data_IF_014823688346
#
_entry.id   IF_014823688346
#
_cell.length_a   1.000
_cell.length_b   1.000
_cell.length_c   1.000
_cell.angle_alpha   90.00
_cell.angle_beta   90.00
_cell.angle_gamma   90.00
#
_symmetry.space_group_name_H-M   'P 1'
#
loop_
_entity.id
_entity.type
_entity.pdbx_description
1 polymer ?
#
# COMPACT_ATOMS: atom_id res chain seq x y z
N UNK A 1 -9.16 -32.64 6.41
CA UNK A 1 -8.22 -32.12 6.68
C UNK A 1 -8.92 -30.58 7.33
N UNK A 2 -9.05 -30.48 8.35
CA UNK A 2 -9.55 -29.20 9.26
C UNK A 2 -8.43 -28.35 9.13
N UNK A 3 -8.71 -27.03 8.16
CA UNK A 3 -7.84 -25.84 7.99
C UNK A 3 -8.02 -25.35 9.78
N UNK A 4 -7.01 -25.29 10.21
CA UNK A 4 -7.08 -24.65 11.63
C UNK A 4 -7.82 -23.05 11.30
N UNK A 5 -8.39 -22.57 12.01
CA UNK A 5 -9.18 -21.03 11.60
C UNK A 5 -7.41 -19.58 12.15
N UNK A 6 -6.88 -20.10 12.81
CA UNK A 6 -5.77 -19.43 13.43
C UNK A 6 -4.42 -19.55 12.50
N UNK A 7 -4.68 -20.58 11.45
CA UNK A 7 -3.50 -20.59 10.14
C UNK A 7 -3.95 -19.52 9.40
N UNK A 8 -5.21 -19.71 8.86
CA UNK A 8 -5.97 -19.05 7.85
C UNK A 8 -5.49 -17.11 8.37
N UNK A 9 -6.20 -17.21 9.55
CA UNK A 9 -5.56 -15.06 10.18
C UNK A 9 -3.96 -14.77 9.86
N UNK A 10 -3.23 -15.94 10.38
CA UNK A 10 -1.96 -15.83 9.86
C UNK A 10 -1.54 -15.70 8.92
N UNK A 11 -1.99 -16.08 7.99
CA UNK A 11 -1.63 -16.00 6.38
C UNK A 11 -2.10 -15.02 5.77
N UNK A 12 -2.99 -14.19 6.20
CA UNK A 12 -3.81 -12.75 6.05
C UNK A 12 -2.85 -11.77 6.43
N UNK A 13 -2.39 -11.95 7.73
CA UNK A 13 -1.19 -10.89 8.38
C UNK A 13 -0.27 -10.67 7.38
N UNK A 14 0.18 -11.71 7.15
CA UNK A 14 1.40 -11.64 6.45
C UNK A 14 1.07 -11.48 5.00
N UNK A 15 0.24 -11.64 4.30
CA UNK A 15 0.03 -10.90 2.71
C UNK A 15 -0.31 -9.22 2.56
N UNK A 16 -1.42 -9.06 3.68
CA UNK A 16 -1.36 -7.37 3.81
C UNK A 16 0.28 -6.63 3.89
N UNK A 17 0.86 -7.34 5.12
CA UNK A 17 2.14 -7.00 5.16
C UNK A 17 3.31 -6.83 4.25
N UNK A 18 3.54 -7.57 3.60
CA UNK A 18 4.08 -7.27 2.21
C UNK A 18 3.68 -6.63 1.28
N UNK A 19 2.60 -6.26 1.45
CA UNK A 19 1.32 -5.08 0.16
C UNK A 19 2.30 -3.83 0.71
N UNK A 20 1.73 -3.52 1.95
CA UNK A 20 1.69 -2.28 2.81
C UNK A 20 3.58 -1.70 2.54
N UNK A 21 4.65 -2.76 2.57
CA UNK A 21 6.17 -2.73 2.65
C UNK A 21 6.27 -2.67 0.92
N UNK A 22 5.64 -3.42 0.24
CA UNK A 22 5.92 -2.41 -1.29
C UNK A 22 5.39 -1.54 -1.54
N UNK A 23 4.26 -1.00 -1.14
CA UNK A 23 4.07 0.90 -1.19
C UNK A 23 4.82 1.54 -0.87
N UNK A 24 5.36 0.89 0.61
CA UNK A 24 6.24 1.64 1.27
C UNK A 24 7.80 1.93 0.81
N UNK A 25 8.47 0.92 -0.27
CA UNK A 25 9.29 1.34 -1.17
C UNK A 25 8.86 1.96 -1.76
N UNK A 26 8.23 1.58 -2.86
CA UNK A 26 8.03 2.32 -3.88
C UNK A 26 7.26 3.42 -3.47
N UNK A 27 6.39 3.84 -3.26
CA UNK A 27 6.39 4.87 -2.44
C UNK A 27 7.24 5.64 -2.50
N UNK A 28 8.28 5.52 -1.45
CA UNK A 28 9.37 6.26 -1.06
C UNK A 28 10.34 6.80 -2.35
N UNK A 29 10.63 5.99 -2.99
CA UNK A 29 11.40 5.90 -4.27
C UNK A 29 10.53 7.08 -5.10
N UNK A 30 9.66 6.90 -5.55
CA UNK A 30 8.60 7.62 -6.37
C UNK A 30 8.37 9.13 -5.70
N UNK A 31 8.05 9.61 -4.65
CA UNK A 31 8.09 10.95 -4.00
C UNK A 31 9.47 11.44 -3.65
N UNK A 32 10.41 10.75 -3.46
CA UNK A 32 12.28 11.71 -3.52
C UNK A 32 12.26 12.14 -5.21
N UNK A 33 11.92 11.59 -5.97
CA UNK A 33 11.81 12.80 -7.73
C UNK A 33 10.82 13.43 -7.07
N UNK A 34 9.75 13.41 -6.87
CA UNK A 34 9.13 14.92 -6.80
C UNK A 34 9.03 15.44 -6.30
N UNK A 35 9.64 15.37 -5.08
CA UNK A 35 10.32 16.11 -3.99
C UNK A 35 11.53 16.64 -4.53
N UNK A 36 11.98 17.02 -5.56
CA UNK A 36 13.32 17.03 -5.79
C UNK A 36 14.54 16.54 -5.60
N UNK A 37 14.25 15.79 -5.13
CA UNK A 37 16.10 15.14 -4.25
C UNK A 37 16.67 14.56 -4.95
N UNK A 38 16.66 14.12 -6.22
CA UNK A 38 17.47 13.13 -7.46
C UNK A 38 16.41 13.60 -8.60
N UNK A 39 17.42 14.79 -9.21
CA UNK A 39 17.37 14.42 -10.78
C UNK A 39 16.94 13.25 -11.60
N UNK A 40 15.50 13.23 -11.92
CA UNK A 40 15.28 12.00 -12.99
C UNK A 40 15.75 10.83 -12.69
N UNK A 41 14.99 9.84 -12.21
CA UNK A 41 15.36 8.36 -12.17
C UNK A 41 14.46 7.88 -12.99
N UNK A 42 14.67 8.31 -14.14
CA UNK A 42 13.61 8.29 -15.51
C UNK A 42 13.52 6.37 -15.92
N UNK A 43 14.83 6.36 -15.94
CA UNK A 43 15.25 4.47 -16.24
C UNK A 43 14.67 3.41 -15.24
N UNK A 44 15.66 3.87 -13.85
CA UNK A 44 16.02 3.12 -13.16
C UNK A 44 14.07 2.47 -12.15
N UNK A 45 13.38 3.88 -12.08
CA UNK A 45 12.10 3.79 -11.71
C UNK A 45 10.92 3.49 -12.56
N UNK A 46 11.00 3.30 -14.13
CA UNK A 46 10.27 2.78 -14.78
C UNK A 46 10.28 1.32 -14.96
N UNK A 47 11.68 0.57 -14.80
CA UNK A 47 11.90 -0.53 -14.54
C UNK A 47 11.37 -1.50 -13.78
N UNK A 48 11.46 -0.62 -12.42
CA UNK A 48 10.87 -1.36 -11.04
C UNK A 48 8.73 -1.23 -10.94
N UNK A 49 8.46 0.20 -11.67
CA UNK A 49 6.85 -0.07 -11.80
C UNK A 49 5.78 -1.33 -12.32
N UNK A 50 6.47 -2.19 -12.84
CA UNK A 50 5.79 -3.10 -13.55
C UNK A 50 5.89 -4.10 -12.75
N UNK A 51 7.24 -4.63 -12.12
CA UNK A 51 7.27 -5.76 -11.60
C UNK A 51 6.16 -5.92 -9.93
N UNK A 52 6.78 -4.37 -9.45
CA UNK A 52 5.69 -4.12 -8.31
C UNK A 52 4.55 -3.61 -8.87
N UNK A 53 3.69 -3.56 -9.62
CA UNK A 53 2.44 -3.81 -10.14
C UNK A 53 2.10 -5.32 -10.61
N UNK A 54 3.03 -6.00 -10.79
CA UNK A 54 2.41 -7.59 -10.97
C UNK A 54 2.36 -8.22 -9.50
N UNK A 55 3.18 -7.65 -8.46
CA UNK A 55 3.48 -7.70 -6.81
C UNK A 55 1.97 -7.28 -6.23
N UNK A 56 1.92 -6.29 -6.28
CA UNK A 56 0.76 -5.73 -5.91
C UNK A 56 -0.56 -6.15 -6.70
N UNK A 57 -0.35 -7.03 -7.73
CA UNK A 57 -1.85 -7.23 -8.34
C UNK A 57 -1.91 -8.36 -7.67
N UNK A 58 -0.98 -9.35 -7.25
CA UNK A 58 -1.25 -10.52 -7.08
C UNK A 58 -1.62 -10.82 -5.35
N UNK A 59 -0.77 -9.53 -4.24
CA UNK A 59 -1.41 -9.72 -3.19
C UNK A 59 -2.97 -9.02 -2.96
N UNK A 60 -3.58 -8.22 -4.15
CA UNK A 60 -4.64 -7.66 -4.29
C UNK A 60 -5.59 -8.90 -4.12
N UNK A 61 -5.10 -9.83 -5.56
CA UNK A 61 -5.96 -11.38 -5.31
C UNK A 61 -6.45 -11.88 -3.99
N UNK A 62 -4.54 -12.26 -2.92
CA UNK A 62 -4.79 -13.51 -1.96
C UNK A 62 -5.51 -12.31 -1.03
N UNK A 63 -5.57 -11.26 -0.58
CA UNK A 63 -6.00 -10.16 -0.30
C UNK A 63 -7.63 -10.55 -0.14
N UNK A 64 -8.02 -9.96 -1.47
CA UNK A 64 -9.42 -10.61 -1.50
C UNK A 64 -10.09 -12.08 -1.63
N UNK A 65 -9.31 -12.78 -1.68
CA UNK A 65 -9.84 -14.42 -1.04
C UNK A 65 -9.66 -14.46 0.71
N UNK A 66 -8.81 -13.80 1.28
CA UNK A 66 -9.38 -13.90 2.51
C UNK A 66 -10.04 -12.84 3.53
N UNK A 67 -10.69 -12.36 2.33
CA UNK A 67 -12.45 -11.07 3.01
C UNK A 67 -11.44 -9.50 3.46
N UNK A 68 -9.90 -9.11 3.17
CA UNK A 68 -9.71 -7.96 3.11
C UNK A 68 -9.80 -7.42 1.85
N UNK A 69 -11.47 -6.98 1.94
CA UNK A 69 -11.98 -6.22 0.71
C UNK A 69 -11.01 -4.85 0.52
N UNK A 70 -10.79 -4.10 1.66
CA UNK A 70 -10.16 -2.59 1.76
C UNK A 70 -8.93 -2.76 1.18
N UNK A 71 -8.18 -4.20 1.69
CA UNK A 71 -6.61 -3.97 1.14
C UNK A 71 -6.04 -4.60 -0.45
N UNK A 72 -7.47 -5.13 -0.69
CA UNK A 72 -7.51 -5.54 -1.66
C UNK A 72 -7.35 -5.05 -2.97
N UNK A 73 -8.66 -3.59 -2.67
CA UNK A 73 -9.14 -2.56 -3.35
C UNK A 73 -7.48 -1.55 -3.69
N UNK A 74 -7.17 -1.38 -2.50
CA UNK A 74 -5.82 -0.62 -2.24
C UNK A 74 -4.80 -1.30 -3.35
N UNK A 75 -4.42 -2.48 -3.13
CA UNK A 75 -3.36 -3.08 -3.91
C UNK A 75 -3.77 -2.91 -5.40
N UNK A 76 -4.81 -3.06 -5.76
CA UNK A 76 -5.52 -3.33 -7.34
C UNK A 76 -5.01 -1.72 -7.81
N UNK A 77 -6.02 -1.21 -6.92
CA UNK A 77 -5.76 0.51 -7.48
C UNK A 77 -4.19 0.79 -7.41
N UNK A 78 -3.04 0.72 -6.93
CA UNK A 78 -2.00 0.93 -6.97
C UNK A 78 -1.32 0.11 -8.18
N UNK A 79 -1.70 -0.90 -8.40
CA UNK A 79 -1.21 -2.19 -9.45
C UNK A 79 -1.65 -1.27 -11.03
N UNK A 80 -2.84 -0.63 -10.74
CA UNK A 80 -3.10 -0.25 -12.03
C UNK A 80 -2.14 1.12 -12.64
N UNK A 81 -2.11 1.96 -11.30
CA UNK A 81 -1.66 2.96 -11.22
C UNK A 81 -0.21 2.94 -11.87
N UNK A 82 0.62 1.83 -11.17
CA UNK A 82 1.93 1.31 -11.57
C UNK A 82 1.97 0.93 -12.77
N UNK A 83 1.25 0.38 -13.61
CA UNK A 83 1.20 -0.03 -14.76
C UNK A 83 1.14 1.04 -15.85
N UNK A 84 -0.28 1.98 -15.61
CA UNK A 84 -0.20 3.22 -15.93
C UNK A 84 0.88 4.24 -16.01
N UNK A 85 1.72 4.15 -15.41
CA UNK A 85 3.20 4.93 -14.88
C UNK A 85 4.40 4.35 -15.83
N UNK A 86 4.23 3.13 -15.72
CA UNK A 86 5.28 2.69 -16.64
C UNK A 86 4.87 2.33 -18.09
N UNK A 87 4.28 2.36 -18.56
CA UNK A 87 3.41 2.34 -19.73
C UNK A 87 3.61 3.71 -20.54
N UNK A 88 3.12 5.03 -19.73
CA UNK A 88 3.46 6.17 -19.78
C UNK A 88 5.15 6.72 -20.11
N UNK A 89 5.91 6.09 -19.30
CA UNK A 89 7.21 6.25 -18.83
C UNK A 89 7.85 5.23 -20.70
N UNK A 90 7.30 4.59 -21.20
CA UNK A 90 8.07 3.01 -21.93
C UNK A 90 7.91 3.93 -23.55
N UNK A 91 6.69 5.10 -23.55
CA UNK A 91 5.93 5.33 -24.29
C UNK A 91 7.06 6.84 -24.64
N UNK A 92 7.14 7.44 -23.61
CA UNK A 92 8.29 8.57 -23.07
C UNK A 92 9.84 8.20 -23.86
N UNK A 93 10.30 7.24 -23.70
CA UNK A 93 11.53 6.35 -24.18
C UNK A 93 11.48 6.08 -26.05
N UNK A 94 10.36 5.20 -26.34
CA UNK A 94 9.56 5.48 -27.54
C UNK A 94 9.89 6.60 -28.24
N UNK A 95 10.43 7.62 -27.42
CA UNK A 95 10.13 9.21 -28.57
C UNK A 95 8.43 9.45 -28.66
N UNK A 96 7.73 8.64 -28.27
CA UNK A 96 6.27 9.38 -28.55
C UNK A 96 6.25 10.73 -27.62
N UNK A 97 5.50 12.01 -27.83
CA UNK A 97 5.14 12.92 -27.39
C UNK A 97 4.23 12.92 -26.17
N UNK A 98 5.18 13.46 -25.18
CA UNK A 98 4.51 14.20 -23.79
C UNK A 98 3.04 14.18 -23.74
N UNK A 99 2.18 13.73 -22.65
CA UNK A 99 0.79 13.72 -22.86
C UNK A 99 0.64 15.91 -22.24
N UNK A 100 -0.30 16.31 -22.85
CA UNK A 100 0.00 17.40 -22.44
C UNK A 100 -0.55 17.68 -20.69
N UNK A 101 -0.23 18.27 -19.95
CA UNK A 101 0.00 19.14 -18.43
C UNK A 101 -1.25 19.04 -18.11
N UNK A 102 -2.06 19.57 -18.88
CA UNK A 102 -3.90 19.85 -18.31
C UNK A 102 -4.03 18.25 -18.69
N UNK A 103 -3.63 17.59 -19.28
CA UNK A 103 -4.34 15.84 -19.12
C UNK A 103 -4.03 15.07 -18.39
N UNK A 104 -2.48 15.13 -17.82
CA UNK A 104 -1.95 14.84 -16.80
C UNK A 104 -2.90 15.22 -15.33
N UNK A 105 -3.29 16.64 -14.98
CA UNK A 105 -4.36 17.26 -13.83
C UNK A 105 -5.50 16.10 -14.04
N UNK A 106 -5.95 15.92 -15.13
CA UNK A 106 -7.53 15.28 -15.58
C UNK A 106 -6.91 13.72 -14.84
N UNK A 107 -6.03 13.25 -15.12
CA UNK A 107 -5.69 11.93 -14.87
C UNK A 107 -5.45 11.84 -12.90
N UNK A 108 -4.44 13.09 -12.46
CA UNK A 108 -4.43 12.80 -11.22
C UNK A 108 -5.56 13.03 -10.35
N UNK A 109 -6.42 13.84 -10.98
CA UNK A 109 -7.96 14.31 -10.20
C UNK A 109 -9.00 12.86 -9.80
N UNK A 110 -9.12 12.41 -10.87
CA UNK A 110 -9.47 10.90 -10.80
C UNK A 110 -8.88 9.94 -10.04
N UNK A 111 -8.00 10.19 -9.76
CA UNK A 111 -6.56 9.01 -8.65
C UNK A 111 -7.47 9.56 -7.34
N UNK A 112 -7.93 11.47 -7.10
CA UNK A 112 -7.62 11.81 -5.85
C UNK A 112 -9.36 11.61 -5.46
N UNK A 113 -10.55 11.10 -6.78
CA UNK A 113 -11.43 11.33 -6.16
C UNK A 113 -11.56 9.60 -5.97
N UNK A 114 -10.89 8.54 -6.47
CA UNK A 114 -10.95 7.29 -6.30
C UNK A 114 -10.02 6.64 -5.12
N UNK A 115 -9.29 7.62 -4.36
CA UNK A 115 -8.52 7.48 -2.97
C UNK A 115 -9.35 8.10 -2.13
N UNK A 116 -9.90 9.37 -2.24
CA UNK A 116 -11.03 10.32 -1.70
C UNK A 116 -12.41 8.86 -0.95
N UNK A 117 -12.97 8.87 -2.00
CA UNK A 117 -13.56 7.33 -1.64
C UNK A 117 -12.86 6.36 -0.80
N UNK A 118 -12.33 5.46 -1.19
CA UNK A 118 -11.85 4.61 -0.04
C UNK A 118 -10.99 5.12 0.78
N UNK A 119 -10.75 6.57 1.22
CA UNK A 119 -10.75 7.51 2.49
C UNK A 119 -11.52 7.09 2.94
N UNK A 120 -12.68 7.41 2.94
CA UNK A 120 -13.82 7.75 3.16
C UNK A 120 -14.53 6.67 3.68
N UNK A 121 -14.48 5.62 3.40
CA UNK A 121 -14.78 3.85 3.29
C UNK A 121 -13.74 3.79 4.21
N UNK A 122 -12.89 4.14 4.80
CA UNK A 122 -11.65 3.57 6.03
C UNK A 122 -12.19 3.92 7.14
N UNK A 123 -13.19 4.80 7.31
CA UNK A 123 -13.24 5.62 8.92
C UNK A 123 -13.87 3.68 9.79
N UNK A 124 -13.66 2.97 9.46
CA UNK A 124 -14.21 1.61 10.10
C UNK A 124 -12.69 0.97 10.24
N UNK A 125 -11.55 1.70 9.54
CA UNK A 125 -9.86 0.83 10.37
C UNK A 125 -9.22 1.50 10.89
N UNK A 126 -8.26 0.57 10.97
CA UNK A 126 -7.48 1.73 11.92
C UNK A 126 -6.59 2.56 11.44
N UNK A 127 -6.29 3.78 12.74
CA UNK A 127 -6.13 4.37 12.32
C UNK A 127 -4.91 5.02 11.18
N UNK A 128 -4.07 4.29 11.92
CA UNK A 128 -2.97 4.27 10.27
C UNK A 128 -3.34 4.42 8.85
N UNK A 129 -4.32 2.64 8.86
CA UNK A 129 -5.02 3.44 7.53
C UNK A 129 -5.41 4.42 6.48
N UNK A 130 -6.45 4.33 7.51
CA UNK A 130 -7.31 6.28 7.13
C UNK A 130 -6.24 7.19 7.15
N UNK A 131 -4.96 7.33 7.76
CA UNK A 131 -4.06 8.60 7.71
C UNK A 131 -3.14 7.91 6.10
N UNK A 132 -2.77 6.66 6.17
CA UNK A 132 -2.70 6.52 4.80
C UNK A 132 -2.77 7.02 3.27
N UNK A 133 -4.25 6.39 3.50
CA UNK A 133 -5.02 7.20 2.55
C UNK A 133 -5.70 8.35 2.16
N UNK A 134 -5.52 8.89 3.31
CA UNK A 134 -5.57 10.37 3.27
C UNK A 134 -4.61 11.10 2.71
N UNK A 135 -3.08 10.40 3.31
CA UNK A 135 -1.81 11.14 2.49
C UNK A 135 -1.91 10.97 1.22
N UNK A 136 -2.63 9.64 0.78
CA UNK A 136 -2.57 9.25 -0.74
C UNK A 136 -3.08 10.41 -1.59
N UNK A 137 -4.57 10.35 -1.39
CA UNK A 137 -5.48 11.26 -1.96
C UNK A 137 -4.91 12.83 -1.99
N UNK A 138 -4.49 13.24 -0.90
CA UNK A 138 -3.75 14.67 -0.76
C UNK A 138 -2.75 14.91 -1.64
N UNK A 139 -2.03 13.50 -1.65
CA UNK A 139 -0.44 13.61 -2.87
C UNK A 139 -0.86 13.42 -4.26
N UNK A 140 -2.24 12.91 -4.45
CA UNK A 140 -2.57 13.06 -5.83
C UNK A 140 -3.15 14.29 -5.96
N UNK A 141 -3.94 14.64 -5.50
CA UNK A 141 -4.62 15.80 -5.24
C UNK A 141 -3.71 17.26 -5.50
N UNK A 142 -2.31 17.59 -5.25
CA UNK A 142 -1.41 18.41 -5.38
C UNK A 142 -0.47 18.03 -6.64
N UNK A 143 -0.34 16.64 -7.01
CA UNK A 143 -0.22 16.75 -8.31
C UNK A 143 -1.01 16.70 -9.25
N UNK A 144 -2.42 16.51 -9.20
CA UNK A 144 -3.27 17.58 -10.26
C UNK A 144 -3.42 19.38 -10.23
N UNK A 145 -3.00 19.51 -9.05
CA UNK A 145 -2.94 21.22 -9.08
C UNK A 145 -2.13 21.47 -9.67
N UNK A 146 -0.68 20.43 -9.78
CA UNK A 146 0.60 20.56 -10.53
C UNK A 146 0.39 20.49 -11.81
N UNK A 147 -0.71 19.52 -11.89
CA UNK A 147 -0.80 19.36 -13.95
C UNK A 147 -1.38 20.44 -14.37
N UNK A 148 -2.16 21.53 -13.74
CA UNK A 148 -3.21 22.40 -13.96
C UNK A 148 -2.70 23.85 -13.70
N UNK A 149 -1.60 23.92 -13.54
CA UNK A 149 -1.28 25.32 -12.78
C UNK A 149 0.70 25.28 -13.13
N UNK A 150 1.33 24.37 -13.28
CA UNK A 150 2.37 24.23 -13.72
C UNK A 150 3.78 24.91 -12.65
N UNK A 151 3.10 24.67 -11.35
CA UNK A 151 3.73 25.52 -10.36
C UNK A 151 4.27 24.67 -9.19
N UNK A 152 5.65 24.48 -9.90
CA UNK A 152 6.85 23.79 -9.17
C UNK A 152 6.58 23.19 -7.27
N UNK A 153 5.69 24.29 -7.08
CA UNK A 153 5.43 24.13 -4.93
C UNK A 153 4.33 23.09 -5.17
N UNK A 154 3.25 22.90 -6.09
CA UNK A 154 2.52 21.60 -5.86
C UNK A 154 2.97 20.06 -6.17
N UNK A 155 4.13 20.47 -7.03
CA UNK A 155 4.84 19.08 -7.08
C UNK A 155 6.02 18.60 -5.95
N UNK A 156 6.62 19.51 -5.53
CA UNK A 156 7.19 19.37 -4.13
C UNK A 156 6.06 18.90 -2.93
N UNK A 157 4.94 19.92 -2.65
CA UNK A 157 3.99 19.50 -1.79
C UNK A 157 3.54 17.82 -1.88
N UNK A 158 3.40 17.69 -3.14
CA UNK A 158 3.05 16.25 -3.49
C UNK A 158 4.23 15.31 -2.97
N UNK A 159 5.27 15.75 -3.42
CA UNK A 159 6.90 14.38 -2.81
C UNK A 159 6.87 14.46 -1.73
N UNK A 160 6.47 15.28 -0.74
CA UNK A 160 6.68 15.78 0.82
C UNK A 160 5.41 14.65 1.29
N UNK A 161 4.04 14.84 0.91
CA UNK A 161 2.78 14.04 1.20
C UNK A 161 3.31 12.95 0.83
N UNK A 162 3.59 12.36 -0.12
CA UNK A 162 4.43 11.13 -0.70
C UNK A 162 5.40 10.65 0.41
N UNK A 163 6.01 10.89 0.90
CA UNK A 163 6.86 10.28 2.09
C UNK A 163 6.47 10.29 2.87
N UNK A 164 5.63 10.91 3.34
CA UNK A 164 4.86 10.94 5.16
C UNK A 164 4.22 9.73 4.59
N UNK A 165 3.23 9.49 3.38
CA UNK A 165 2.36 8.25 3.47
C UNK A 165 3.31 7.15 3.30
N UNK A 166 4.40 7.31 2.68
CA UNK A 166 5.23 5.76 2.77
C UNK A 166 5.89 5.36 3.97
N UNK A 167 6.16 5.98 4.82
CA UNK A 167 6.30 6.08 6.54
C UNK A 167 5.25 5.40 6.97
N UNK A 168 4.11 5.97 6.98
CA UNK A 168 2.62 5.58 7.49
C UNK A 168 2.69 3.78 6.83
N UNK A 169 2.92 3.53 5.82
CA UNK A 169 2.77 2.45 5.42
C UNK A 169 3.90 1.47 5.55
N UNK A 170 4.96 2.26 5.71
CA UNK A 170 6.25 0.85 6.41
C UNK A 170 5.67 0.76 7.77
N UNK A 171 4.92 1.82 9.07
CA UNK A 171 4.55 1.84 10.08
C UNK A 171 3.56 0.41 9.99
N UNK A 172 2.38 0.45 8.91
CA UNK A 172 1.50 -0.57 8.87
C UNK A 172 2.34 -2.05 8.70
N UNK A 173 2.84 -1.50 8.05
CA UNK A 173 3.83 -3.35 7.71
C UNK A 173 4.68 -3.70 8.81
N UNK A 174 5.35 -2.67 10.04
CA UNK A 174 5.82 -3.39 10.44
C UNK A 174 4.74 -3.68 11.77
N UNK A 175 3.99 -2.86 12.04
CA UNK A 175 3.54 -3.21 13.13
C UNK A 175 2.81 -4.27 13.16
N UNK A 176 2.40 -4.74 11.51
CA UNK A 176 1.67 -6.20 11.50
C UNK A 176 2.62 -7.42 11.68
N UNK A 177 3.84 -7.41 11.56
CA UNK A 177 5.01 -8.34 11.64
C UNK A 177 5.31 -8.05 13.10
N UNK A 178 5.37 -7.05 14.02
CA UNK A 178 5.25 -7.67 15.26
C UNK A 178 4.38 -7.96 16.10
N UNK A 179 3.38 -7.67 15.70
CA UNK A 179 2.35 -8.40 16.61
C UNK A 179 2.20 -9.88 16.44
N UNK A 180 2.31 -9.87 15.07
CA UNK A 180 2.60 -11.53 14.17
C UNK A 180 3.61 -12.37 15.24
N UNK A 181 4.95 -11.57 15.44
CA UNK A 181 5.74 -12.10 16.07
C UNK A 181 5.55 -12.70 17.79
N UNK A 182 4.70 -11.68 18.05
CA UNK A 182 3.71 -11.75 19.56
C UNK A 182 3.43 -13.32 19.53
N UNK A 183 2.39 -12.96 18.66
CA UNK A 183 1.43 -14.49 18.85
C UNK A 183 2.06 -15.52 18.65
N UNK A 184 3.03 -15.59 17.96
CA UNK A 184 4.10 -16.98 17.40
C UNK A 184 4.84 -17.35 19.08
N UNK A 185 5.21 -16.33 19.66
CA UNK A 185 5.90 -16.68 21.04
C UNK A 185 5.15 -16.53 22.33
N UNK A 186 4.02 -16.79 22.42
CA UNK A 186 2.77 -17.24 23.26
C UNK A 186 3.00 -18.56 23.48
N UNK A 187 3.62 -19.04 24.40
CA UNK A 187 3.17 -20.44 24.92
C UNK A 187 2.12 -20.98 25.19
N UNK A 188 1.53 -21.54 25.30
CA UNK A 188 0.63 -22.33 25.23
C UNK A 188 0.27 -23.11 26.33
N UNK A 189 0.85 -22.70 27.58
CA UNK A 189 1.19 -22.88 28.62
C UNK A 189 -0.07 -23.16 29.83
N UNK A 190 -1.44 -23.14 29.29
CA UNK A 190 -2.40 -23.29 30.42
C UNK A 190 -3.45 -24.55 30.19
N UNK A 191 -2.47 -25.25 29.63
CA UNK A 191 -3.07 -26.81 29.54
C UNK A 191 -1.63 -27.93 29.75
N UNK A 192 -1.36 -27.50 31.36
CA UNK A 192 -0.88 -28.54 32.42
C UNK A 192 -1.58 -28.91 33.27
N UNK A 193 -2.31 -29.95 33.03
CA UNK A 193 -2.78 -30.71 34.29
C UNK A 193 -3.61 -30.60 35.48
N UNK A 194 -5.06 -30.72 35.34
CA UNK A 194 -6.22 -31.10 36.16
C UNK A 194 -6.89 -32.16 35.57
N UNK A 195 -5.76 -33.17 35.79
CA UNK A 195 -6.22 -34.48 35.46
C UNK A 195 -5.53 -35.37 36.26
N UNK A 196 -5.50 -35.65 37.33
CA UNK A 196 -5.07 -35.79 38.43
C UNK A 196 -5.46 -35.70 39.67
N UNK A 197 -6.58 -36.77 40.26
CA UNK A 197 -7.40 -37.21 41.82
C UNK A 197 -8.35 -36.95 41.56
N UNK A 198 -9.01 -38.10 41.48
CA UNK A 198 -10.26 -39.24 42.15
C UNK A 198 -9.41 -40.74 42.12
N UNK A 199 -9.17 -40.45 43.29
CA UNK A 199 -9.38 -42.28 44.03
C UNK A 199 -10.73 -42.74 44.67
N UNK A 200 -10.98 -43.34 43.83
CA UNK A 200 -12.02 -44.29 44.27
C UNK A 200 -11.61 -45.08 45.43
N UNK A 201 -12.13 -44.43 46.79
CA UNK A 201 -12.10 -45.30 48.05
C UNK A 201 -13.53 -46.17 48.09
N UNK A 202 -13.29 -46.83 48.25
CA UNK A 202 -14.27 -48.36 49.19
C UNK A 202 -15.96 -47.32 49.23
#
# INVERSE_FOLDING_TARGET
MAINVTDLNNRCVTTSTVGYMALALTGWMLSMTAAGWYAQIYSAGSSLMLPFSLLLAIIGILAYLHGRSLDSIVFFAFAVLFTAGHSGMVSLQAGMAAAPMSYMGWFWIVWTVAFGYLWLGSFRAELPRQLFLLGITLTFLAKALYGWTDARVFELISGYLGLISSIIAAIISASDVILFGREAHSPNDDHVDHATGHPHAA
#
